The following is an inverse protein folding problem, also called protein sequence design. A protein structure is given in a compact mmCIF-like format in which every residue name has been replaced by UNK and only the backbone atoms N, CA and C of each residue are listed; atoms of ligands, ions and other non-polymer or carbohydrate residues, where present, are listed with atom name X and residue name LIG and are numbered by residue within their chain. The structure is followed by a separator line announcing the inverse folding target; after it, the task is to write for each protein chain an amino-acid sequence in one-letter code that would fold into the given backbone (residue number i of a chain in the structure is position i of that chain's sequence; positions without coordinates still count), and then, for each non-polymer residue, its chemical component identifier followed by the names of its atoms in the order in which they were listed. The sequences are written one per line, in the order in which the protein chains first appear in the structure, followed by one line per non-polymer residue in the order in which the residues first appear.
data_IF_439785403659
#
_entry.id   IF_439785403659
#
_cell.length_a   1.000
_cell.length_b   1.000
_cell.length_c   1.000
_cell.angle_alpha   90.00
_cell.angle_beta   90.00
_cell.angle_gamma   90.00
#
_symmetry.space_group_name_H-M   'P 1'
#
loop_
_entity.id
_entity.type
_entity.pdbx_description
1 polymer ?
#
# COMPACT_ATOMS: atom_id res chain seq x y z
N UNK A 1 -12.52 35.79 18.67
CA UNK A 1 -11.59 35.97 17.69
C UNK A 1 -11.98 34.79 16.65
N UNK A 2 -11.69 35.86 15.07
CA UNK A 2 -12.50 34.69 14.18
C UNK A 2 -10.99 33.69 13.38
N UNK A 3 -11.18 33.00 13.35
CA UNK A 3 -10.16 32.00 12.78
C UNK A 3 -10.22 31.95 11.41
N UNK A 4 -9.62 32.02 10.55
CA UNK A 4 -9.64 31.92 8.99
C UNK A 4 -9.21 30.69 8.28
N UNK A 5 -9.82 30.37 7.73
CA UNK A 5 -9.93 28.91 6.84
C UNK A 5 -8.51 28.78 6.07
N UNK A 6 -7.29 27.87 6.39
CA UNK A 6 -6.55 27.44 5.37
C UNK A 6 -6.40 27.08 4.47
N UNK A 7 -5.77 27.51 3.30
CA UNK A 7 -5.91 27.42 1.70
C UNK A 7 -5.27 26.03 2.02
N UNK A 8 -5.57 24.74 1.34
CA UNK A 8 -4.63 24.12 0.91
C UNK A 8 -4.08 24.23 -0.95
N UNK A 9 -2.78 24.45 -0.81
CA UNK A 9 -1.94 24.51 -1.95
C UNK A 9 -1.83 23.28 -2.75
N UNK A 10 -2.86 23.00 -3.52
CA UNK A 10 -2.76 21.77 -4.63
C UNK A 10 -1.43 21.80 -5.67
N UNK A 11 -1.04 20.99 -5.73
CA UNK A 11 0.41 20.67 -6.81
C UNK A 11 -0.45 20.73 -8.08
N UNK A 12 0.03 21.73 -8.97
CA UNK A 12 -0.13 22.11 -10.29
C UNK A 12 0.66 21.31 -11.35
N UNK A 13 0.10 20.12 -11.91
CA UNK A 13 1.19 19.25 -12.86
C UNK A 13 1.52 19.83 -14.38
N UNK A 14 2.03 20.58 -14.53
CA UNK A 14 1.89 20.82 -16.38
C UNK A 14 2.58 19.39 -16.81
N UNK A 15 1.95 19.25 -17.62
CA UNK A 15 2.63 18.48 -18.68
C UNK A 15 2.73 18.89 -20.26
N UNK A 16 4.43 19.10 -20.16
CA UNK A 16 5.14 19.29 -21.24
C UNK A 16 5.10 17.83 -22.35
N UNK A 17 4.42 18.72 -23.77
CA UNK A 17 4.56 17.70 -24.91
C UNK A 17 5.35 17.60 -25.56
N UNK A 18 5.48 15.97 -26.27
CA UNK A 18 6.31 15.30 -27.11
C UNK A 18 5.95 15.50 -28.36
N UNK A 19 6.08 16.57 -28.98
CA UNK A 19 5.72 16.05 -30.31
C UNK A 19 6.41 14.80 -31.05
N UNK A 20 5.80 13.99 -32.45
CA UNK A 20 6.85 13.32 -32.36
C UNK A 20 6.15 13.24 -34.56
N UNK A 21 7.39 13.48 -35.08
CA UNK A 21 7.15 14.15 -36.56
C UNK A 21 7.09 12.35 -37.66
N UNK A 22 6.15 12.92 -38.68
CA UNK A 22 6.42 11.85 -39.31
C UNK A 22 7.38 11.25 -40.86
N UNK A 23 7.40 10.40 -40.91
CA UNK A 23 8.22 9.62 -41.52
C UNK A 23 7.77 8.95 -42.53
N UNK A 24 7.73 8.93 -43.90
CA UNK A 24 7.32 8.75 -45.40
C UNK A 24 8.90 8.27 -46.07
N UNK A 25 8.85 6.71 -46.41
CA UNK A 25 9.85 6.23 -46.68
C UNK A 25 9.34 5.77 -48.28
N UNK A 26 9.53 5.79 -49.25
CA UNK A 26 9.64 5.43 -51.08
C UNK A 26 11.09 3.99 -50.77
N UNK A 27 10.61 2.89 -51.56
CA UNK A 27 11.27 2.42 -52.30
C UNK A 27 10.82 2.29 -53.92
N UNK A 28 12.62 2.56 -54.76
CA UNK A 28 12.70 2.70 -56.27
C UNK A 28 12.73 1.27 -56.38
N UNK A 29 12.81 0.90 -58.01
CA UNK A 29 12.94 0.39 -58.96
C UNK A 29 14.54 -0.02 -59.36
N UNK A 30 15.22 -1.28 -59.53
CA UNK A 30 16.34 -1.34 -60.30
C UNK A 30 16.11 -2.69 -60.86
N UNK A 31 16.11 -2.31 -62.59
CA UNK A 31 16.37 -3.44 -62.93
C UNK A 31 17.90 -3.74 -63.51
N UNK A 32 18.17 -5.01 -64.02
CA UNK A 32 19.10 -5.42 -64.93
C UNK A 32 19.15 -6.93 -65.39
N UNK A 33 18.96 -6.87 -66.80
CA UNK A 33 18.98 -7.85 -67.74
C UNK A 33 20.08 -8.78 -68.07
N UNK A 34 20.24 -9.61 -68.56
CA UNK A 34 19.38 -10.92 -69.11
C UNK A 34 20.63 -12.03 -69.80
N UNK A 35 20.12 -13.13 -70.75
CA UNK A 35 20.90 -14.14 -71.11
C UNK A 35 20.55 -15.68 -70.40
N UNK A 36 19.49 -16.33 -70.47
CA UNK A 36 20.41 -17.53 -70.98
C UNK A 36 18.69 -18.03 -71.92
N UNK A 37 19.01 -18.15 -73.13
CA UNK A 37 17.92 -18.90 -74.07
C UNK A 37 18.01 -20.75 -74.24
N UNK A 38 17.12 -21.18 -73.54
CA UNK A 38 17.24 -22.72 -74.20
C UNK A 38 15.46 -23.23 -74.58
N UNK A 39 15.03 -23.01 -75.64
CA UNK A 39 14.26 -23.80 -76.53
C UNK A 39 13.30 -24.76 -75.33
N UNK A 40 11.98 -25.09 -76.00
CA UNK A 40 10.85 -26.21 -76.09
C UNK A 40 10.25 -26.67 -74.87
N UNK A 41 8.84 -26.09 -75.25
CA UNK A 41 7.89 -26.76 -74.50
C UNK A 41 6.75 -25.85 -74.46
N UNK A 42 6.41 -25.22 -75.24
CA UNK A 42 5.09 -24.44 -75.43
C UNK A 42 3.73 -25.56 -75.22
N UNK A 43 3.70 -26.00 -73.94
CA UNK A 43 1.92 -26.55 -73.72
C UNK A 43 0.99 -25.44 -73.85
N UNK A 44 0.14 -25.91 -74.33
CA UNK A 44 -0.97 -24.88 -74.74
C UNK A 44 -1.91 -25.58 -73.60
N UNK A 45 -2.15 -25.13 -72.58
CA UNK A 45 -3.82 -25.47 -71.65
C UNK A 45 -4.83 -25.42 -72.32
N UNK A 46 -5.80 -26.22 -72.27
CA UNK A 46 -7.02 -26.37 -72.88
C UNK A 46 -7.95 -25.25 -72.27
N UNK A 47 -7.71 -24.01 -73.01
CA UNK A 47 -9.10 -23.01 -72.40
C UNK A 47 -10.57 -23.25 -71.91
N UNK A 48 -10.70 -24.43 -71.43
CA UNK A 48 -11.71 -24.91 -70.59
C UNK A 48 -11.93 -26.35 -70.39
N UNK A 49 -11.72 -27.09 -69.08
CA UNK A 49 -11.88 -27.92 -69.17
C UNK A 49 -13.25 -28.67 -68.58
N UNK A 50 -13.83 -27.95 -68.51
CA UNK A 50 -15.59 -28.12 -68.26
C UNK A 50 -16.80 -27.92 -69.56
N UNK A 51 -17.37 -28.90 -69.74
CA UNK A 51 -18.56 -28.51 -70.90
C UNK A 51 -19.11 -27.14 -70.66
N UNK A 52 -19.14 -26.04 -71.42
CA UNK A 52 -20.38 -25.02 -71.43
C UNK A 52 -21.48 -25.29 -71.56
N UNK A 53 -22.22 -25.56 -70.49
CA UNK A 53 -23.79 -25.67 -70.66
C UNK A 53 -24.48 -24.19 -70.94
N UNK A 54 -24.78 -24.36 -72.42
CA UNK A 54 -25.29 -23.04 -72.79
C UNK A 54 -27.07 -23.00 -72.47
N UNK A 55 -27.19 -24.28 -71.57
CA UNK A 55 -28.98 -23.95 -71.48
C UNK A 55 -28.86 -23.05 -70.11
N UNK A 56 -27.80 -23.10 -69.30
CA UNK A 56 -28.11 -22.27 -67.90
C UNK A 56 -27.77 -20.50 -68.33
N UNK A 57 -27.25 -20.40 -69.50
CA UNK A 57 -27.00 -19.06 -69.69
C UNK A 57 -28.22 -18.02 -69.38
N UNK A 58 -29.22 -17.94 -69.21
CA UNK A 58 -29.88 -17.52 -68.96
C UNK A 58 -30.11 -17.73 -67.10
N UNK A 59 -29.66 -18.15 -66.96
CA UNK A 59 -29.71 -18.08 -65.34
C UNK A 59 -28.61 -17.12 -64.77
N UNK A 60 -27.50 -17.39 -65.52
CA UNK A 60 -26.20 -16.50 -65.23
C UNK A 60 -26.53 -15.19 -65.63
N UNK A 61 -27.81 -14.74 -66.34
CA UNK A 61 -27.63 -13.10 -66.86
C UNK A 61 -28.52 -12.71 -66.07
N UNK A 62 -29.94 -13.31 -65.68
CA UNK A 62 -30.75 -12.73 -64.62
C UNK A 62 -30.48 -12.52 -63.21
N UNK A 63 -29.34 -12.40 -63.01
CA UNK A 63 -29.15 -12.32 -61.41
C UNK A 63 -27.62 -12.05 -61.04
N UNK A 64 -27.51 -10.45 -60.93
CA UNK A 64 -25.78 -10.53 -60.84
C UNK A 64 -25.05 -11.00 -60.06
N UNK A 65 -23.76 -11.26 -60.98
CA UNK A 65 -22.50 -12.16 -60.00
C UNK A 65 -22.66 -12.50 -58.49
N UNK A 66 -23.30 -13.44 -58.19
CA UNK A 66 -23.57 -13.50 -56.29
C UNK A 66 -22.30 -13.96 -56.42
N UNK A 67 -21.55 -12.90 -55.61
CA UNK A 67 -19.94 -13.27 -54.53
C UNK A 67 -20.19 -14.27 -54.08
N UNK A 68 -19.62 -15.43 -54.43
CA UNK A 68 -19.53 -17.09 -53.55
C UNK A 68 -18.53 -16.29 -52.62
N UNK A 69 -18.33 -15.45 -52.47
CA UNK A 69 -17.44 -14.59 -51.40
C UNK A 69 -18.18 -14.26 -49.83
N UNK A 70 -19.47 -13.92 -50.08
CA UNK A 70 -20.10 -12.60 -49.30
C UNK A 70 -21.20 -14.10 -48.56
N UNK A 71 -21.66 -15.26 -49.36
CA UNK A 71 -21.92 -16.35 -47.89
C UNK A 71 -21.07 -17.49 -47.82
N UNK A 72 -20.01 -17.42 -48.13
CA UNK A 72 -18.64 -18.53 -47.72
C UNK A 72 -18.27 -17.75 -46.44
N UNK A 73 -18.61 -18.31 -45.15
CA UNK A 73 -18.55 -17.98 -43.85
C UNK A 73 -19.81 -17.75 -42.89
N UNK A 74 -20.45 -17.36 -43.13
CA UNK A 74 -22.14 -16.79 -42.18
C UNK A 74 -22.41 -17.87 -41.75
N UNK A 75 -21.71 -19.39 -41.59
CA UNK A 75 -21.77 -20.94 -40.82
C UNK A 75 -21.49 -21.26 -39.77
N UNK A 76 -22.07 -20.35 -38.62
CA UNK A 76 -21.70 -21.07 -37.17
C UNK A 76 -22.81 -20.13 -35.92
N UNK A 77 -22.83 -18.99 -36.22
CA UNK A 77 -23.28 -17.76 -35.61
C UNK A 77 -24.24 -16.98 -35.75
N UNK A 78 -24.84 -17.20 -37.03
CA UNK A 78 -25.72 -16.13 -37.19
C UNK A 78 -27.69 -16.67 -36.61
N UNK A 79 -27.82 -17.42 -35.83
CA UNK A 79 -28.86 -17.74 -35.38
C UNK A 79 -29.14 -16.66 -34.11
N UNK A 80 -30.19 -16.30 -33.63
CA UNK A 80 -30.83 -15.44 -33.20
C UNK A 80 -30.95 -14.66 -32.22
N UNK A 81 -29.29 -14.66 -31.93
CA UNK A 81 -28.88 -13.62 -30.70
C UNK A 81 -27.36 -12.85 -31.35
N UNK A 82 -27.03 -13.07 -32.44
CA UNK A 82 -25.98 -11.85 -32.85
C UNK A 82 -24.53 -12.61 -32.45
N UNK A 83 -24.29 -13.52 -32.05
CA UNK A 83 -22.98 -14.12 -31.49
C UNK A 83 -22.19 -14.95 -32.33
N UNK A 84 -21.17 -14.22 -32.67
CA UNK A 84 -19.90 -14.63 -33.67
C UNK A 84 -19.23 -15.95 -32.41
N UNK A 85 -19.04 -16.75 -33.01
CA UNK A 85 -17.92 -17.56 -32.39
C UNK A 85 -16.33 -16.84 -32.10
N UNK A 86 -16.02 -17.25 -30.08
CA UNK A 86 -14.66 -16.80 -30.58
C UNK A 86 -13.70 -16.69 -31.06
N UNK A 87 -12.74 -15.77 -31.73
CA UNK A 87 -11.63 -16.20 -32.70
C UNK A 87 -10.88 -16.72 -32.31
N UNK A 88 -10.14 -17.71 -33.36
CA UNK A 88 -8.94 -18.55 -32.54
C UNK A 88 -7.69 -18.03 -31.93
N UNK A 89 -7.05 -18.65 -30.58
CA UNK A 89 -6.50 -17.92 -30.03
C UNK A 89 -4.96 -17.35 -30.88
N UNK A 90 -4.75 -17.86 -31.70
CA UNK A 90 -3.79 -17.09 -32.64
C UNK A 90 -4.17 -15.78 -33.50
N UNK A 91 -5.20 -15.52 -33.20
CA UNK A 91 -6.05 -14.18 -33.39
C UNK A 91 -5.50 -13.09 -32.37
N UNK A 92 -4.61 -11.91 -32.97
CA UNK A 92 -3.94 -10.95 -32.23
C UNK A 92 -5.12 -9.98 -32.07
N UNK A 93 -5.13 -9.68 -30.49
CA UNK A 93 -6.52 -8.79 -30.19
C UNK A 93 -6.96 -7.17 -30.76
N UNK A 94 -5.53 -6.48 -31.54
CA UNK A 94 -6.27 -5.87 -32.25
C UNK A 94 -6.51 -5.71 -34.17
N UNK A 95 -6.55 -7.23 -34.42
CA UNK A 95 -7.34 -7.70 -35.59
C UNK A 95 -8.72 -8.15 -35.29
N UNK A 96 -9.42 -8.45 -34.40
CA UNK A 96 -10.85 -8.70 -34.04
C UNK A 96 -11.81 -8.25 -34.70
N UNK A 97 -11.71 -6.82 -34.87
CA UNK A 97 -12.88 -5.88 -35.46
C UNK A 97 -12.86 -6.55 -37.39
N UNK A 98 -11.93 -7.38 -37.74
CA UNK A 98 -11.77 -7.40 -38.95
C UNK A 98 -12.66 -8.89 -39.51
N UNK A 99 -12.91 -9.70 -37.97
CA UNK A 99 -13.48 -10.68 -38.12
C UNK A 99 -15.06 -10.71 -37.58
N UNK A 100 -15.48 -9.66 -36.84
CA UNK A 100 -16.45 -8.72 -37.02
C UNK A 100 -17.55 -8.85 -38.37
N UNK A 101 -18.74 -9.21 -38.63
CA UNK A 101 -19.35 -9.08 -39.60
C UNK A 101 -20.28 -7.45 -39.91
N UNK A 102 -19.41 -6.79 -40.84
CA UNK A 102 -19.90 -5.57 -40.86
C UNK A 102 -21.07 -5.30 -41.11
N UNK A 103 -22.34 -6.14 -41.86
CA UNK A 103 -23.43 -5.98 -41.87
C UNK A 103 -24.24 -5.45 -40.52
N UNK A 104 -23.52 -5.80 -39.04
CA UNK A 104 -24.14 -5.67 -37.70
C UNK A 104 -23.82 -4.04 -37.39
N UNK A 105 -24.98 -3.35 -36.93
CA UNK A 105 -24.77 -2.10 -36.36
C UNK A 105 -23.69 -2.22 -35.40
N UNK A 106 -22.94 -0.50 -35.30
CA UNK A 106 -21.72 -0.06 -34.48
C UNK A 106 -21.83 -0.76 -32.85
N UNK A 107 -23.26 -0.43 -32.35
CA UNK A 107 -23.34 -1.00 -30.78
C UNK A 107 -23.08 -2.30 -30.84
N UNK A 108 -23.58 -3.77 -31.55
CA UNK A 108 -23.40 -4.88 -31.82
C UNK A 108 -22.25 -5.16 -32.01
N UNK A 109 -21.51 -4.66 -33.18
CA UNK A 109 -20.21 -4.44 -33.28
C UNK A 109 -19.16 -4.26 -32.24
N UNK A 110 -19.29 -3.62 -31.30
CA UNK A 110 -18.30 -3.29 -30.25
C UNK A 110 -18.87 -4.15 -29.41
N UNK A 111 -20.54 -4.28 -29.27
CA UNK A 111 -20.72 -5.47 -28.09
C UNK A 111 -19.74 -6.39 -28.20
N UNK A 112 -19.45 -7.46 -29.53
CA UNK A 112 -19.11 -8.70 -29.95
C UNK A 112 -17.99 -8.08 -29.60
N UNK A 113 -16.76 -7.07 -30.20
CA UNK A 113 -15.48 -7.23 -30.08
C UNK A 113 -15.14 -7.27 -28.11
N UNK A 114 -16.02 -6.47 -26.98
CA UNK A 114 -16.00 -6.07 -25.73
C UNK A 114 -16.01 -7.90 -25.47
N UNK A 115 -16.91 -8.26 -25.89
CA UNK A 115 -17.14 -9.82 -25.30
C UNK A 115 -15.96 -10.54 -25.92
N UNK A 116 -15.42 -10.81 -26.87
CA UNK A 116 -13.90 -11.65 -27.39
C UNK A 116 -12.66 -10.34 -26.84
N UNK A 117 -12.80 -9.72 -26.31
CA UNK A 117 -11.51 -8.94 -25.52
C UNK A 117 -11.72 -9.07 -24.06
N UNK A 118 -12.86 -9.26 -23.26
CA UNK A 118 -13.00 -9.65 -22.06
C UNK A 118 -12.63 -11.05 -21.70
N UNK A 119 -13.29 -11.75 -22.89
CA UNK A 119 -12.90 -12.99 -22.32
C UNK A 119 -11.65 -13.65 -22.67
N UNK A 120 -10.80 -13.15 -23.65
CA UNK A 120 -9.71 -13.62 -23.77
C UNK A 120 -8.55 -12.62 -22.24
N UNK A 121 -8.76 -11.42 -22.33
CA UNK A 121 -8.42 -11.11 -20.95
C UNK A 121 -8.61 -11.93 -20.24
N UNK A 122 -9.40 -12.42 -19.21
CA UNK A 122 -10.12 -13.50 -18.38
C UNK A 122 -9.21 -14.69 -18.37
N UNK A 123 -8.84 -15.19 -19.73
CA UNK A 123 -8.30 -16.14 -19.70
C UNK A 123 -6.25 -16.27 -19.45
N UNK A 124 -6.04 -14.98 -19.52
CA UNK A 124 -5.08 -14.04 -19.16
C UNK A 124 -5.03 -14.04 -17.71
N UNK A 125 -5.64 -13.57 -17.37
CA UNK A 125 -5.81 -13.59 -15.74
C UNK A 125 -5.78 -14.21 -15.49
N UNK A 126 -6.49 -16.04 -15.78
CA UNK A 126 -6.42 -16.94 -14.89
C UNK A 126 -5.01 -17.99 -15.17
N UNK A 127 -4.47 -17.60 -16.59
CA UNK A 127 -3.03 -17.96 -16.42
C UNK A 127 -1.60 -16.53 -15.69
N UNK A 128 -2.11 -15.72 -14.71
CA UNK A 128 -1.10 -14.98 -14.31
C UNK A 128 -1.50 -15.28 -12.71
N UNK A 129 -2.30 -15.11 -12.47
CA UNK A 129 -3.32 -15.92 -10.60
C UNK A 129 -3.20 -16.91 -10.60
N UNK A 130 -2.33 -18.39 -11.27
CA UNK A 130 -2.89 -19.51 -10.91
C UNK A 130 -2.71 -20.02 -9.59
N UNK A 131 -1.78 -19.84 -8.47
CA UNK A 131 -1.39 -20.14 -7.17
C UNK A 131 -1.05 -19.18 -6.19
N UNK A 132 -1.69 -18.05 -6.50
CA UNK A 132 -1.48 -16.97 -5.29
C UNK A 132 -2.55 -16.32 -4.40
N UNK A 133 -1.96 -16.21 -3.49
CA UNK A 133 -2.81 -15.59 -2.31
C UNK A 133 -3.79 -14.57 -2.96
N UNK A 134 -3.48 -13.91 -3.74
CA UNK A 134 -4.01 -13.15 -4.59
C UNK A 134 -5.00 -13.64 -5.34
N UNK A 135 -4.94 -15.15 -5.68
CA UNK A 135 -5.58 -16.02 -6.70
C UNK A 135 -7.52 -15.78 -6.19
N UNK A 136 -7.63 -15.96 -4.67
CA UNK A 136 -8.89 -15.30 -4.48
C UNK A 136 -9.54 -14.27 -4.49
N UNK A 137 -8.47 -13.38 -4.15
CA UNK A 137 -9.48 -11.84 -4.90
C UNK A 137 -9.78 -11.96 -6.29
N UNK A 138 -8.68 -12.41 -7.03
CA UNK A 138 -8.76 -12.55 -8.71
C UNK A 138 -10.01 -13.50 -9.07
N UNK A 139 -10.28 -14.26 -7.87
CA UNK A 139 -11.12 -15.34 -8.31
C UNK A 139 -12.43 -14.90 -8.45
N UNK A 140 -13.09 -13.51 -7.66
CA UNK A 140 -14.11 -12.82 -7.49
C UNK A 140 -14.48 -11.86 -8.04
N UNK A 141 -12.84 -10.87 -8.63
CA UNK A 141 -12.97 -9.99 -9.51
C UNK A 141 -13.40 -10.81 -10.92
N UNK A 142 -12.75 -12.38 -11.20
CA UNK A 142 -13.02 -13.23 -12.28
C UNK A 142 -14.72 -13.27 -12.43
N UNK A 143 -15.31 -13.90 -11.46
CA UNK A 143 -16.35 -14.09 -11.04
C UNK A 143 -17.60 -12.93 -11.37
N UNK A 144 -17.11 -12.32 -11.17
CA UNK A 144 -17.75 -10.72 -10.97
C UNK A 144 -17.65 -10.11 -13.02
N UNK A 145 -16.55 -10.43 -13.68
CA UNK A 145 -16.85 -10.07 -14.53
C UNK A 145 -17.32 -10.82 -16.03
N UNK A 146 -17.47 -12.06 -15.36
CA UNK A 146 -18.15 -13.03 -16.11
C UNK A 146 -19.59 -13.23 -16.10
N UNK A 147 -20.11 -12.87 -14.77
CA UNK A 147 -21.22 -11.92 -14.25
C UNK A 147 -22.04 -10.90 -15.46
N UNK A 148 -21.24 -9.97 -15.20
CA UNK A 148 -21.05 -9.05 -16.37
C UNK A 148 -21.17 -9.37 -17.91
N UNK A 149 -19.94 -10.10 -18.03
CA UNK A 149 -20.53 -10.78 -19.83
C UNK A 149 -21.53 -11.52 -19.78
N UNK A 150 -22.31 -12.26 -19.22
CA UNK A 150 -23.32 -13.30 -19.17
C UNK A 150 -24.69 -11.90 -18.91
N UNK A 151 -24.77 -10.87 -18.44
CA UNK A 151 -25.71 -9.61 -18.43
C UNK A 151 -25.54 -8.79 -19.91
N UNK A 152 -24.28 -9.19 -20.82
CA UNK A 152 -24.43 -8.44 -21.65
C UNK A 152 -24.87 -8.87 -23.01
N UNK A 153 -24.35 -10.53 -22.51
CA UNK A 153 -24.74 -11.72 -23.41
C UNK A 153 -26.04 -11.89 -23.41
N UNK A 154 -27.21 -11.74 -22.25
CA UNK A 154 -28.23 -11.51 -21.96
C UNK A 154 -29.19 -10.16 -22.67
N UNK A 155 -28.49 -8.97 -22.92
CA UNK A 155 -28.74 -7.85 -23.49
C UNK A 155 -29.60 -6.96 -22.77
N UNK A 156 -28.94 -7.31 -21.36
CA UNK A 156 -29.81 -6.37 -19.90
C UNK A 156 -28.51 -5.54 -19.83
N UNK A 157 -27.87 -5.01 -20.59
CA UNK A 157 -27.16 -3.74 -20.37
C UNK A 157 -27.15 -3.54 -21.82
N UNK A 158 -27.61 -2.21 -22.57
CA UNK A 158 -27.18 -1.61 -23.10
C UNK A 158 -25.94 -1.07 -23.98
N UNK A 159 -25.21 -1.38 -24.82
CA UNK A 159 -24.14 -1.00 -25.53
C UNK A 159 -24.35 0.05 -26.46
N UNK A 160 -25.64 0.66 -26.81
CA UNK A 160 -26.02 1.55 -26.83
C UNK A 160 -25.36 3.08 -27.00
N UNK A 161 -24.21 3.72 -27.78
CA UNK A 161 -23.81 5.20 -26.83
C UNK A 161 -24.66 6.19 -28.01
N UNK A 162 -26.10 5.82 -28.65
CA UNK A 162 -26.70 7.07 -29.38
C UNK A 162 -27.34 7.68 -28.63
N UNK A 163 -27.58 7.34 -26.72
CA UNK A 163 -28.71 8.05 -26.40
C UNK A 163 -27.96 8.73 -25.09
N UNK A 164 -26.99 8.78 -24.98
CA UNK A 164 -25.73 9.16 -24.39
C UNK A 164 -25.75 10.77 -23.87
N UNK A 165 -26.48 11.07 -22.45
CA UNK A 165 -26.22 12.71 -22.39
C UNK A 165 -24.97 13.45 -22.28
N UNK A 166 -24.71 13.96 -22.80
CA UNK A 166 -23.22 14.89 -23.06
C UNK A 166 -22.56 14.96 -21.27
N UNK A 167 -23.32 15.12 -20.37
CA UNK A 167 -22.67 15.94 -19.04
C UNK A 167 -23.14 14.41 -18.04
N UNK A 168 -22.92 13.27 -18.66
CA UNK A 168 -23.18 11.99 -17.64
C UNK A 168 -21.95 11.94 -16.49
N UNK A 169 -21.72 12.64 -16.34
CA UNK A 169 -20.32 12.06 -14.79
C UNK A 169 -20.78 10.80 -14.18
N UNK A 170 -19.49 10.11 -14.62
CA UNK A 170 -18.94 9.02 -13.76
C UNK A 170 -18.87 9.28 -12.53
N UNK A 171 -19.14 7.97 -11.75
CA UNK A 171 -18.49 8.35 -10.43
C UNK A 171 -16.90 7.67 -9.83
N UNK A 172 -16.38 8.27 -9.73
CA UNK A 172 -15.05 8.04 -10.11
C UNK A 172 -14.35 7.32 -8.84
N UNK A 173 -13.85 6.05 -8.74
CA UNK A 173 -13.54 5.42 -6.91
C UNK A 173 -12.34 6.10 -6.75
N UNK A 174 -12.15 6.48 -5.75
CA UNK A 174 -10.98 7.30 -4.89
C UNK A 174 -9.65 6.57 -5.83
N UNK A 175 -8.89 7.21 -5.97
CA UNK A 175 -7.26 7.13 -6.50
C UNK A 175 -6.63 6.22 -5.57
N UNK A 176 -5.97 4.78 -5.51
CA UNK A 176 -5.22 3.68 -3.96
C UNK A 176 -4.06 4.99 -3.43
N UNK A 177 -3.39 5.52 -3.92
CA UNK A 177 -2.85 6.49 -3.46
C UNK A 177 -3.57 7.06 -2.21
N UNK A 178 -4.90 8.18 -2.50
CA UNK A 178 -5.60 8.65 -1.57
C UNK A 178 -5.96 7.44 -0.66
N UNK A 179 -6.55 6.64 -0.50
CA UNK A 179 -6.37 5.18 0.44
C UNK A 179 -5.08 4.98 1.29
N UNK A 180 -4.03 4.66 0.47
CA UNK A 180 -2.80 4.46 1.52
C UNK A 180 -2.26 6.04 2.23
N UNK A 181 -2.47 7.16 1.85
CA UNK A 181 -2.12 8.03 2.39
C UNK A 181 -2.94 8.48 3.42
N UNK A 182 -4.46 7.90 3.39
CA UNK A 182 -5.08 7.88 4.37
C UNK A 182 -5.30 7.04 5.62
N UNK A 183 -4.48 5.95 5.19
CA UNK A 183 -4.33 5.11 6.36
C UNK A 183 -3.06 5.10 7.07
N UNK A 184 -2.34 6.02 6.28
CA UNK A 184 -1.18 6.56 6.91
C UNK A 184 -1.38 7.75 7.76
N UNK A 185 -1.82 8.77 7.34
CA UNK A 185 -1.95 9.98 8.15
C UNK A 185 -3.01 8.81 9.41
N UNK A 186 -3.68 8.53 9.69
CA UNK A 186 -4.32 7.75 10.45
C UNK A 186 -3.57 6.72 11.52
N UNK A 187 -2.34 6.20 11.03
CA UNK A 187 -0.90 5.70 11.19
C UNK A 187 -0.01 6.79 12.29
N UNK A 188 -0.22 8.14 11.17
CA UNK A 188 0.99 9.12 11.85
C UNK A 188 0.02 9.96 12.94
N UNK A 189 -1.30 10.25 12.98
CA UNK A 189 -2.12 10.53 14.06
C UNK A 189 -2.53 9.75 15.41
N UNK A 190 -2.02 8.37 15.32
CA UNK A 190 -1.80 7.63 16.61
C UNK A 190 -0.94 7.80 17.05
N UNK A 191 0.82 7.64 16.46
CA UNK A 191 1.80 7.91 16.65
C UNK A 191 1.75 8.82 17.30
N UNK A 192 1.39 10.31 16.88
CA UNK A 192 1.64 11.01 17.25
C UNK A 192 0.81 11.04 18.21
N UNK A 193 -0.21 10.94 18.90
CA UNK A 193 -1.02 10.93 20.35
C UNK A 193 -0.33 10.35 21.39
N UNK A 194 0.66 9.08 21.12
CA UNK A 194 1.24 8.21 21.55
C UNK A 194 2.37 9.27 22.04
N UNK A 195 3.15 9.78 21.49
CA UNK A 195 4.38 10.63 21.30
C UNK A 195 3.85 11.76 22.50
N UNK A 196 2.94 12.21 22.00
CA UNK A 196 2.50 13.33 23.00
C UNK A 196 1.89 12.88 24.70
N UNK A 197 1.20 11.96 25.12
CA UNK A 197 1.02 11.12 26.15
C UNK A 197 2.92 10.98 26.68
N UNK A 198 3.50 10.08 26.06
CA UNK A 198 5.24 10.26 26.60
C UNK A 198 5.72 11.64 27.09
N UNK A 199 5.52 12.44 26.05
CA UNK A 199 6.02 13.56 25.82
C UNK A 199 5.08 14.43 27.51
N UNK A 200 3.98 14.69 28.00
CA UNK A 200 3.42 14.50 28.74
C UNK A 200 3.59 13.86 30.50
N UNK A 201 3.94 12.80 29.92
CA UNK A 201 4.70 11.64 31.26
C UNK A 201 5.73 12.23 31.55
N UNK A 202 6.57 12.67 30.78
CA UNK A 202 8.38 12.57 30.82
C UNK A 202 8.29 14.34 31.83
N UNK A 203 7.30 14.90 31.25
CA UNK A 203 7.58 16.48 31.86
C UNK A 203 6.44 16.23 33.43
N UNK A 204 5.64 15.33 33.36
CA UNK A 204 5.31 14.97 35.27
C UNK A 204 6.78 14.47 35.79
N UNK A 205 7.21 13.06 35.34
CA UNK A 205 8.23 12.83 35.93
C UNK A 205 9.75 13.94 36.56
N UNK A 206 10.31 14.63 35.34
CA UNK A 206 10.84 15.76 35.82
C UNK A 206 10.53 16.89 36.46
N UNK A 207 9.04 16.81 36.45
CA UNK A 207 8.47 18.09 37.71
C UNK A 207 8.60 17.44 39.06
N UNK A 208 8.16 16.33 39.34
CA UNK A 208 8.23 15.41 40.55
C UNK A 208 9.45 15.40 40.95
N UNK A 209 11.01 15.45 40.07
CA UNK A 209 11.82 15.32 40.34
C UNK A 209 12.69 16.14 40.90
N UNK A 210 12.43 17.61 39.94
CA UNK A 210 12.61 19.18 40.50
C UNK A 210 11.86 19.12 42.30
N UNK A 211 10.64 18.89 42.29
CA UNK A 211 9.99 18.87 43.36
C UNK A 211 10.43 17.92 44.35
N UNK A 212 10.89 16.96 44.57
CA UNK A 212 11.07 16.54 45.27
C UNK A 212 12.78 16.66 45.68
N UNK A 213 13.99 17.33 44.66
CA UNK A 213 15.09 18.03 44.48
C UNK A 213 14.88 19.05 46.05
N UNK A 214 14.05 20.43 45.60
CA UNK A 214 13.80 21.04 46.52
C UNK A 214 13.23 20.75 47.76
N UNK A 215 12.55 19.56 48.08
CA UNK A 215 12.25 18.91 49.10
C UNK A 215 13.53 18.56 50.15
N UNK A 216 14.09 17.93 49.58
CA UNK A 216 15.49 17.52 49.94
C UNK A 216 16.65 18.90 50.46
N UNK A 217 16.83 19.64 49.61
CA UNK A 217 17.79 21.08 49.44
C UNK A 217 17.16 21.34 51.17
N UNK A 218 15.53 21.45 51.31
CA UNK A 218 14.95 22.65 52.78
C UNK A 218 14.83 21.41 53.35
N UNK A 219 15.39 20.67 53.39
CA UNK A 219 15.44 19.11 54.24
C UNK A 219 16.94 19.65 55.01
N UNK A 220 18.13 19.47 53.77
CA UNK A 220 19.35 19.50 54.22
C UNK A 220 19.74 20.88 54.84
N UNK A 221 19.20 22.14 54.51
CA UNK A 221 18.91 23.57 54.92
C UNK A 221 18.38 23.49 56.50
N UNK A 222 17.45 23.07 56.54
CA UNK A 222 17.10 22.69 57.97
C UNK A 222 17.93 21.94 59.03
N UNK A 223 18.57 20.41 58.74
CA UNK A 223 19.79 20.13 59.17
C UNK A 223 21.08 20.66 59.49
N UNK A 224 21.49 21.68 58.17
CA UNK A 224 22.62 22.47 58.89
C UNK A 224 22.57 23.51 59.48
N UNK A 225 20.80 24.35 59.93
CA UNK A 225 20.70 25.03 60.70
C UNK A 225 20.35 24.11 62.61
N UNK A 226 20.81 23.17 63.06
CA UNK A 226 20.40 22.39 63.45
C UNK A 226 22.09 22.28 64.20
N UNK A 227 22.97 21.46 63.30
CA UNK A 227 24.49 21.24 63.85
C UNK A 227 25.06 22.82 64.03
N UNK A 228 24.60 23.82 63.42
CA UNK A 228 25.05 24.96 63.98
C UNK A 228 24.34 25.54 65.20
N UNK A 229 23.50 25.03 65.85
CA UNK A 229 22.94 25.82 67.14
C UNK A 229 23.73 24.49 68.51
N UNK A 230 24.20 23.71 67.99
CA UNK A 230 24.62 22.52 69.51
C UNK A 230 26.31 22.60 69.57
N UNK A 231 26.81 23.84 69.22
CA UNK A 231 28.37 23.95 69.41
C UNK A 231 28.46 25.16 70.58
N UNK A 232 27.50 25.52 71.32
CA UNK A 232 27.99 26.54 72.32
C UNK A 232 26.87 25.15 73.69
N UNK A 233 28.06 24.89 74.16
CA UNK A 233 27.73 24.50 75.24
C UNK A 233 29.12 23.45 76.31
N UNK A 234 30.44 24.35 76.78
CA UNK A 234 30.70 24.15 77.63
C UNK A 234 31.42 25.27 78.51
N UNK A 235 30.49 25.98 79.72
CA UNK A 235 30.85 26.11 80.94
C UNK A 235 30.28 25.37 82.57
N UNK A 236 31.53 24.81 82.76
CA UNK A 236 31.60 24.43 84.61
C UNK A 236 30.85 25.65 85.13
N UNK A 237 30.30 25.54 86.19
CA UNK A 237 30.18 26.05 87.58
C UNK A 237 28.64 26.15 88.09
N UNK A 238 28.39 25.18 89.18
CA UNK A 238 27.49 25.07 90.24
C UNK A 238 27.64 25.36 91.15
N UNK A 239 27.28 26.54 91.67
CA UNK A 239 26.63 26.89 93.21
C UNK A 239 24.87 27.06 93.60
N UNK A 240 24.58 26.98 94.80
CA UNK A 240 23.71 25.66 95.16
C UNK A 240 22.11 26.14 95.38
N UNK A 241 21.63 25.23 96.24
CA UNK A 241 20.48 24.87 95.97
C UNK A 241 19.02 25.19 96.60
N UNK A 242 17.89 25.89 95.98
CA UNK A 242 16.57 26.14 96.04
C UNK A 242 15.60 26.35 94.89
N UNK A 243 14.31 25.99 95.41
CA UNK A 243 13.33 26.09 94.53
C UNK A 243 12.90 24.60 93.32
N UNK A 244 12.82 23.46 93.63
CA UNK A 244 12.07 22.43 93.27
C UNK A 244 10.77 22.53 92.43
N UNK A 245 10.64 22.83 91.11
CA UNK A 245 9.33 22.43 90.54
C UNK A 245 9.66 21.43 89.66
N UNK A 246 9.59 20.38 89.49
CA UNK A 246 9.06 19.93 88.31
C UNK A 246 10.09 19.36 87.03
N UNK A 247 10.36 17.53 87.32
CA UNK A 247 10.55 16.77 86.15
C UNK A 247 9.68 16.49 85.06
N UNK A 248 8.86 16.85 84.21
CA UNK A 248 8.14 16.10 83.58
C UNK A 248 8.21 15.82 81.68
N UNK A 249 9.79 16.13 81.93
CA UNK A 249 9.42 16.53 80.25
C UNK A 249 10.52 15.05 79.51
N UNK A 250 11.45 14.74 80.52
CA UNK A 250 12.39 13.75 80.29
C UNK A 250 11.62 12.60 79.63
N UNK A 251 10.84 11.85 80.39
CA UNK A 251 9.98 10.78 80.52
C UNK A 251 9.48 10.45 78.78
N UNK A 252 8.83 12.20 78.47
CA UNK A 252 8.01 12.12 77.57
C UNK A 252 8.92 12.19 75.87
N UNK A 253 9.98 12.58 76.01
CA UNK A 253 11.30 12.54 75.39
C UNK A 253 11.80 11.35 74.48
N UNK A 254 12.33 10.36 75.74
CA UNK A 254 12.57 8.67 75.31
C UNK A 254 11.56 7.84 74.03
N UNK A 255 10.31 8.53 74.22
CA UNK A 255 9.34 7.52 73.32
C UNK A 255 9.24 8.05 72.12
N UNK A 256 9.52 9.53 72.28
CA UNK A 256 9.30 10.07 70.64
C UNK A 256 10.62 9.57 70.38
N UNK A 257 11.88 9.45 70.62
CA UNK A 257 13.44 9.31 70.23
C UNK A 257 12.95 7.76 69.50
N UNK A 258 12.55 6.63 70.70
CA UNK A 258 12.26 5.14 70.17
C UNK A 258 11.22 5.70 68.80
N UNK A 259 10.16 6.31 68.59
CA UNK A 259 9.31 5.97 67.26
C UNK A 259 10.13 6.71 66.07
N UNK A 260 11.44 7.56 66.48
CA UNK A 260 11.76 7.76 64.89
C UNK A 260 12.79 7.13 64.82
N UNK A 261 13.40 6.71 65.89
CA UNK A 261 14.54 5.34 65.31
C UNK A 261 13.74 4.36 64.76
N UNK A 262 12.58 3.85 64.95
CA UNK A 262 11.94 2.70 64.74
C UNK A 262 11.72 2.86 63.13
N UNK A 263 11.23 4.15 62.79
CA UNK A 263 10.70 4.83 61.08
C UNK A 263 12.04 4.68 60.56
N UNK A 264 13.04 5.08 61.19
CA UNK A 264 14.25 5.20 60.35
C UNK A 264 14.82 3.50 60.17
N UNK A 265 14.62 2.45 61.15
CA UNK A 265 15.02 1.60 60.86
C UNK A 265 13.92 1.38 60.20
N UNK A 266 12.72 1.21 59.82
CA UNK A 266 11.42 1.21 58.40
C UNK A 266 12.47 1.72 57.41
N UNK A 267 12.78 3.03 57.62
CA UNK A 267 12.96 3.00 55.78
C UNK A 267 14.47 3.14 55.66
N UNK A 268 15.17 2.38 56.41
CA UNK A 268 16.61 1.56 55.86
C UNK A 268 15.85 0.35 55.37
N UNK A 269 14.89 -0.39 55.99
CA UNK A 269 14.50 -1.55 56.04
C UNK A 269 13.94 -1.96 54.02
N UNK A 270 12.96 -0.69 54.03
CA UNK A 270 12.66 -0.23 52.64
C UNK A 270 13.45 -0.42 51.74
N UNK A 271 14.26 0.33 51.87
CA UNK A 271 15.57 0.77 51.20
C UNK A 271 16.66 -0.22 50.64
N UNK A 272 16.72 -1.28 52.06
CA UNK A 272 17.25 -2.42 51.58
C UNK A 272 16.49 -3.62 50.60
N UNK A 273 15.33 -3.74 51.08
CA UNK A 273 14.31 -4.43 50.54
C UNK A 273 14.51 -3.99 48.70
N UNK A 274 14.05 -2.60 48.67
CA UNK A 274 13.98 -2.17 47.27
C UNK A 274 15.37 -2.25 46.38
N UNK A 275 16.52 -2.23 47.04
CA UNK A 275 17.69 -2.60 46.39
C UNK A 275 17.97 -3.96 46.34
N UNK A 276 17.26 -4.96 47.09
CA UNK A 276 17.09 -6.33 46.76
C UNK A 276 16.38 -6.77 46.03
N UNK A 277 15.38 -6.26 45.38
CA UNK A 277 14.36 -5.93 44.76
C UNK A 277 14.74 -5.80 43.11
N UNK A 278 16.21 -5.10 43.01
CA UNK A 278 16.48 -4.46 41.76
C UNK A 278 17.64 -5.07 41.02
N UNK A 279 18.03 -6.17 41.05
CA UNK A 279 18.30 -7.19 40.38
C UNK A 279 17.33 -7.95 39.88
N UNK A 280 15.93 -8.54 40.46
CA UNK A 280 15.13 -9.33 40.08
C UNK A 280 14.29 -9.03 39.28
N UNK A 281 13.58 -7.12 39.04
CA UNK A 281 13.42 -6.12 38.70
C UNK A 281 14.35 -6.02 37.14
N UNK A 282 15.23 -5.86 37.42
CA UNK A 282 16.20 -6.31 36.03
C UNK A 282 16.46 -7.35 35.27
N UNK A 283 16.42 -7.87 36.35
CA UNK A 283 16.30 -9.77 35.44
C UNK A 283 14.83 -9.85 34.49
N UNK A 284 13.84 -9.54 35.35
CA UNK A 284 12.62 -10.21 34.38
C UNK A 284 12.83 -8.95 33.12
N UNK A 285 12.61 -7.72 33.73
CA UNK A 285 13.27 -6.70 32.30
C UNK A 285 13.98 -7.20 30.82
N UNK A 286 15.07 -7.74 31.43
CA UNK A 286 16.53 -8.37 30.90
C UNK A 286 15.82 -9.33 30.25
N UNK A 287 15.10 -10.50 30.61
CA UNK A 287 14.23 -11.71 29.93
C UNK A 287 13.14 -11.28 29.34
N UNK A 288 12.43 -10.56 29.63
CA UNK A 288 11.55 -9.83 28.68
C UNK A 288 12.00 -9.26 27.30
N UNK A 289 13.33 -8.33 27.47
CA UNK A 289 14.00 -7.96 25.96
C UNK A 289 14.79 -8.59 25.68
N UNK A 290 14.98 -9.81 26.03
CA UNK A 290 15.44 -10.86 25.27
C UNK A 290 15.10 -11.80 24.49
N UNK A 291 13.62 -12.00 24.91
CA UNK A 291 12.50 -12.63 24.46
C UNK A 291 12.11 -11.83 23.08
N UNK A 292 11.55 -10.73 23.33
CA UNK A 292 11.56 -9.71 22.42
C UNK A 292 12.34 -9.71 20.87
N UNK A 293 13.70 -9.81 21.73
CA UNK A 293 14.95 -9.65 20.09
C UNK A 293 14.94 -11.37 19.74
N UNK A 294 14.79 -11.97 20.30
CA UNK A 294 14.84 -13.32 19.94
C UNK A 294 13.28 -13.76 18.98
N UNK A 295 12.57 -12.89 19.08
CA UNK A 295 10.44 -12.62 18.66
C UNK A 295 11.14 -12.34 17.19
N UNK A 296 12.23 -10.33 17.81
CA UNK A 296 11.82 -9.82 16.28
C UNK A 296 13.07 -10.47 15.60
N UNK A 297 14.37 -11.04 15.64
CA UNK A 297 15.34 -11.96 15.15
C UNK A 297 14.46 -13.63 14.02
N UNK A 298 13.49 -13.85 14.62
CA UNK A 298 13.13 -14.98 14.41
C UNK A 298 12.24 -14.62 13.11
N UNK A 299 11.56 -12.98 13.14
CA UNK A 299 10.05 -12.58 11.96
C UNK A 299 11.46 -11.66 11.00
N UNK A 300 12.33 -11.69 11.46
CA UNK A 300 13.45 -11.06 10.63
C UNK A 300 13.68 -12.02 9.69
N UNK A 301 14.26 -13.58 10.44
CA UNK A 301 14.66 -14.62 9.87
C UNK A 301 13.67 -15.18 8.73
N UNK A 302 12.38 -15.44 9.10
CA UNK A 302 11.50 -15.26 7.71
C UNK A 302 11.36 -14.36 6.95
N UNK A 303 11.27 -13.27 7.05
CA UNK A 303 11.85 -11.89 6.28
C UNK A 303 12.71 -12.36 5.29
N UNK A 304 14.17 -12.62 5.75
CA UNK A 304 15.43 -13.58 4.80
C UNK A 304 14.86 -14.19 3.65
N UNK A 305 14.22 -14.56 4.11
CA UNK A 305 13.58 -15.93 2.27
C UNK A 305 13.05 -15.69 1.62
N UNK A 306 11.98 -14.44 2.14
CA UNK A 306 11.78 -13.50 0.94
C UNK A 306 12.25 -12.25 0.52
N UNK A 307 13.15 -11.81 0.73
CA UNK A 307 14.00 -10.75 0.35
C UNK A 307 15.14 -10.67 -0.06
N UNK A 308 15.34 -10.43 -1.52
CA UNK A 308 16.70 -10.20 -2.37
C UNK A 308 17.65 -9.21 -1.65
N UNK A 309 18.93 -9.75 -1.31
CA UNK A 309 19.96 -9.11 -0.51
C UNK A 309 19.84 -7.46 -1.04
N UNK A 310 19.58 -7.62 -2.95
CA UNK A 310 19.73 -6.37 -3.14
C UNK A 310 18.60 -4.97 -2.81
N UNK A 311 17.97 -5.69 -2.21
CA UNK A 311 16.44 -4.64 -2.02
C UNK A 311 17.24 -4.22 -0.42
N UNK A 312 17.48 -5.43 0.14
CA UNK A 312 18.23 -4.88 1.71
C UNK A 312 19.09 -3.47 1.57
N UNK A 313 20.31 -3.82 0.84
CA UNK A 313 21.03 -2.90 0.05
C UNK A 313 20.73 -1.51 -0.15
N UNK A 314 19.85 -1.38 -1.42
CA UNK A 314 19.22 -0.78 -1.81
C UNK A 314 18.65 0.31 -0.24
N UNK A 315 17.75 -0.45 0.43
CA UNK A 315 17.46 0.44 1.64
C UNK A 315 18.30 0.74 2.53
N UNK A 316 19.03 0.18 3.02
CA UNK A 316 20.16 0.74 3.73
C UNK A 316 20.90 1.56 2.96
N UNK A 317 21.14 1.47 1.91
CA UNK A 317 21.61 2.96 1.18
C UNK A 317 21.14 4.05 1.35
N UNK A 318 19.58 4.06 0.87
CA UNK A 318 18.69 5.17 1.21
C UNK A 318 18.85 5.85 2.72
N UNK A 319 18.62 4.50 3.63
CA UNK A 319 18.38 4.94 4.86
C UNK A 319 19.63 5.97 5.38
N UNK A 320 21.01 5.11 4.88
CA UNK A 320 22.19 6.29 5.23
C UNK A 320 22.25 7.87 4.61
N UNK A 321 22.10 7.59 3.50
CA UNK A 321 21.87 8.70 2.75
C UNK A 321 20.83 9.71 3.12
N UNK A 322 19.07 9.39 4.04
CA UNK A 322 18.44 9.78 4.56
C UNK A 322 18.93 10.81 5.93
N UNK A 323 19.79 9.26 6.70
CA UNK A 323 20.43 10.27 7.97
C UNK A 323 21.51 11.41 7.46
N UNK A 324 22.28 11.30 6.95
CA UNK A 324 22.92 12.17 6.07
C UNK A 324 22.65 13.90 6.08
N UNK A 325 21.46 13.62 5.18
CA UNK A 325 21.12 14.74 4.69
C UNK A 325 20.24 15.33 5.86
N UNK A 326 19.33 14.55 6.78
CA UNK A 326 18.81 15.47 8.17
C UNK A 326 20.06 16.18 8.92
N UNK A 327 21.02 15.47 8.76
CA UNK A 327 22.15 16.05 9.79
C UNK A 327 22.85 18.09 9.35
N UNK A 328 22.37 18.08 8.08
CA UNK A 328 22.91 19.21 7.58
C UNK A 328 22.08 20.67 6.92
N UNK A 329 20.66 20.65 8.32
CA UNK A 329 20.13 21.96 8.28
C UNK A 329 19.98 21.98 9.78
#
# INVERSE_FOLDING_TARGET
MKRKPEEQEGFVFVRKGKEKAGSKRRKSSVEDDPDTSQTDGLVELPVSDTPIVKRNKELRKGKGRRSSLDQRGKRASSIGTGFEALPHADVPSHEYYRHISKDLSEPLRIKQLLLWASSKALEEQRKKYGETEEASEAAIARSIVQEVLNELLANKVSVSWYQRPPDAVIPNKPHPQNLKNAQLVDELSAKLTQLHNEEAAWRAVAANSVSSDKSILSFKKAVESIDSKQDLDKQDSPLPPDDAPELPNISKLKPKFHTLLDMLAENIHTLHSLTNAGPEVRSSYGRLAAQDFIAHRKSLLSFSKYVDTMNLLRLLSEASYKSSSNESV
#
